data_IF_079748468729
#
_entry.id   IF_079748468729
#
_cell.length_a   1.000
_cell.length_b   1.000
_cell.length_c   1.000
_cell.angle_alpha   90.00
_cell.angle_beta   90.00
_cell.angle_gamma   90.00
#
_symmetry.space_group_name_H-M   'P 1'
#
loop_
_entity.id
_entity.type
_entity.pdbx_description
1 polymer ?
#
# COMPACT_ATOMS: atom_id res chain seq x y z
N UNK A 1 16.89 -6.01 -19.47
CA UNK A 1 15.55 -6.15 -19.61
C UNK A 1 15.06 -4.99 -18.48
N UNK A 2 15.92 -4.06 -17.97
CA UNK A 2 15.31 -3.01 -16.76
C UNK A 2 14.73 -1.75 -17.31
N UNK A 3 15.92 -1.17 -18.30
CA UNK A 3 15.48 0.34 -18.85
C UNK A 3 13.99 0.47 -19.30
N UNK A 4 13.17 -0.41 -19.43
CA UNK A 4 11.75 -0.09 -20.27
C UNK A 4 10.90 0.08 -18.66
N UNK A 5 11.14 -0.53 -17.92
CA UNK A 5 9.87 -0.79 -16.72
C UNK A 5 9.96 0.94 -15.81
N UNK A 6 10.92 1.14 -16.08
CA UNK A 6 10.97 2.60 -15.40
C UNK A 6 10.28 3.85 -16.36
N UNK A 7 10.71 3.93 -17.29
CA UNK A 7 9.88 4.99 -18.12
C UNK A 7 8.57 5.35 -17.73
N UNK A 8 7.56 4.03 -17.38
CA UNK A 8 6.24 4.32 -17.13
C UNK A 8 5.74 4.29 -15.75
N UNK A 9 6.26 4.38 -15.12
CA UNK A 9 6.21 4.58 -13.69
C UNK A 9 6.29 5.84 -12.71
N UNK A 10 5.25 6.10 -11.88
CA UNK A 10 5.15 7.36 -11.13
C UNK A 10 6.21 7.49 -9.93
N UNK A 11 6.79 8.65 -10.12
CA UNK A 11 8.18 9.03 -9.27
C UNK A 11 8.56 8.21 -7.87
N UNK A 12 7.09 8.11 -6.99
CA UNK A 12 6.61 7.64 -5.69
C UNK A 12 7.11 5.92 -5.86
N UNK A 13 6.69 5.49 -6.69
CA UNK A 13 6.55 4.29 -7.38
C UNK A 13 7.68 3.67 -7.21
N UNK A 14 9.02 4.36 -7.93
CA UNK A 14 10.30 3.83 -7.94
C UNK A 14 11.21 4.00 -6.29
N UNK A 15 10.44 4.53 -5.79
CA UNK A 15 10.89 4.26 -3.92
C UNK A 15 10.61 3.02 -3.98
N UNK A 16 9.14 2.36 -4.13
CA UNK A 16 8.18 1.31 -3.71
C UNK A 16 8.98 0.26 -4.32
N UNK A 17 9.34 0.29 -5.79
CA UNK A 17 10.27 -0.67 -6.70
C UNK A 17 11.26 -1.30 -5.69
N UNK A 18 11.89 -0.04 -5.37
CA UNK A 18 13.48 -0.41 -4.43
C UNK A 18 13.38 -0.91 -3.25
N UNK A 19 12.29 -0.67 -2.64
CA UNK A 19 11.61 -1.27 -1.32
C UNK A 19 11.40 -2.64 -1.57
N UNK A 20 10.46 -3.13 -2.63
CA UNK A 20 10.11 -4.56 -3.29
C UNK A 20 11.19 -5.14 -3.54
N UNK A 21 12.13 -4.53 -4.18
CA UNK A 21 13.15 -5.73 -4.84
C UNK A 21 14.43 -6.04 -3.90
N UNK A 22 14.37 -4.80 -2.47
CA UNK A 22 15.00 -5.21 -1.57
C UNK A 22 17.03 -4.81 -2.19
N UNK A 23 17.82 -5.20 -1.37
CA UNK A 23 19.11 -5.37 -1.09
C UNK A 23 19.76 -5.67 -0.89
N UNK A 24 20.93 -6.68 -0.75
CA UNK A 24 21.67 -7.18 -0.14
C UNK A 24 22.67 -6.01 0.51
N UNK A 25 22.76 -4.95 0.44
CA UNK A 25 23.79 -4.14 0.59
C UNK A 25 22.66 -3.03 1.76
N UNK A 26 21.28 -3.08 1.60
CA UNK A 26 20.27 -2.34 2.50
C UNK A 26 19.84 -3.23 3.00
N UNK A 27 19.35 -2.87 4.78
CA UNK A 27 18.41 -3.59 5.94
C UNK A 27 17.17 -2.86 5.24
N UNK A 28 16.14 -2.64 5.77
CA UNK A 28 15.00 -2.05 5.98
C UNK A 28 13.75 -2.58 7.25
N UNK A 29 13.57 -1.63 7.87
CA UNK A 29 12.70 -1.82 8.93
C UNK A 29 11.19 -0.92 8.61
N UNK A 30 10.12 -2.19 8.41
CA UNK A 30 9.71 -2.98 8.33
C UNK A 30 10.50 -3.93 7.14
N UNK A 31 10.70 -5.24 7.23
CA UNK A 31 11.38 -5.64 5.68
C UNK A 31 10.06 -5.96 4.61
N UNK A 32 10.05 -5.70 3.56
CA UNK A 32 9.35 -5.66 2.12
C UNK A 32 8.64 -6.95 2.45
N UNK A 33 9.39 -8.29 2.41
CA UNK A 33 8.51 -9.61 2.77
C UNK A 33 8.67 -10.09 4.58
N UNK A 34 7.61 -10.93 4.62
CA UNK A 34 8.38 -11.68 6.11
C UNK A 34 8.47 -13.13 5.71
N UNK A 35 9.65 -13.29 5.44
CA UNK A 35 10.36 -14.54 5.53
C UNK A 35 9.74 -15.65 6.09
N UNK A 36 8.93 -15.44 7.31
CA UNK A 36 7.84 -16.38 7.89
C UNK A 36 6.56 -16.63 7.56
N UNK A 37 6.20 -15.90 6.19
CA UNK A 37 4.85 -15.94 5.86
C UNK A 37 4.81 -16.96 4.67
N UNK A 38 4.34 -18.01 4.94
CA UNK A 38 4.42 -19.19 3.23
C UNK A 38 3.54 -18.41 2.49
N UNK A 39 2.31 -17.86 2.92
CA UNK A 39 1.90 -17.22 1.66
C UNK A 39 1.24 -15.69 1.69
N UNK A 40 1.67 -15.22 0.35
CA UNK A 40 1.42 -13.66 0.72
C UNK A 40 0.05 -13.48 -0.60
N UNK A 41 -0.95 -12.74 -0.08
CA UNK A 41 -2.18 -12.25 -0.92
C UNK A 41 -2.05 -10.86 -0.80
N UNK A 42 -1.67 -10.46 -1.65
CA UNK A 42 -1.06 -8.63 -2.12
C UNK A 42 -2.27 -7.67 -2.89
N UNK A 43 -2.68 -7.02 -2.33
CA UNK A 43 -4.29 -6.20 -3.72
C UNK A 43 -3.64 -5.06 -3.65
N UNK A 44 -3.44 -4.43 -5.11
CA UNK A 44 -2.31 -3.26 -5.29
C UNK A 44 -3.85 -1.94 -6.25
N UNK A 45 -4.01 -1.10 -5.24
CA UNK A 45 -5.36 -0.23 -5.50
C UNK A 45 -4.34 0.91 -6.35
N UNK A 46 -5.48 1.08 -7.56
CA UNK A 46 -4.80 2.03 -8.71
C UNK A 46 -3.98 1.98 -8.99
N UNK A 47 -3.45 0.62 -9.85
CA UNK A 47 -2.54 -0.25 -10.37
C UNK A 47 -1.78 0.53 -11.53
N UNK A 48 -2.81 1.41 -12.66
CA UNK A 48 -2.58 1.95 -13.57
C UNK A 48 -1.65 1.25 -14.39
N UNK A 49 -0.47 0.91 -14.79
CA UNK A 49 0.24 0.26 -15.64
C UNK A 49 0.25 -0.79 -15.03
N UNK A 50 0.49 -1.16 -13.83
CA UNK A 50 0.11 -2.25 -13.39
C UNK A 50 1.94 -3.08 -13.48
N UNK A 51 3.22 -2.26 -13.39
CA UNK A 51 4.35 -2.64 -13.62
C UNK A 51 4.81 -2.89 -12.03
N UNK A 52 4.40 -2.92 -11.39
CA UNK A 52 4.46 -2.39 -9.82
C UNK A 52 3.64 -4.19 -9.04
N UNK A 53 2.45 -4.29 -9.56
CA UNK A 53 2.05 -5.83 -10.02
C UNK A 53 3.21 -6.85 -10.03
N UNK A 54 3.62 -6.66 -11.46
CA UNK A 54 4.49 -7.65 -12.32
C UNK A 54 5.56 -7.71 -11.54
N UNK A 55 6.33 -6.89 -10.65
CA UNK A 55 7.39 -6.61 -9.73
C UNK A 55 7.32 -7.88 -8.29
N UNK A 56 5.92 -7.12 -8.13
CA UNK A 56 5.39 -8.13 -6.78
C UNK A 56 5.33 -9.59 -7.23
N UNK A 57 5.05 -9.78 -8.06
CA UNK A 57 4.73 -11.60 -8.64
C UNK A 57 6.43 -11.88 -9.15
N UNK A 58 7.44 -10.74 -9.19
CA UNK A 58 8.41 -11.71 -9.49
C UNK A 58 9.45 -11.96 -8.16
N UNK A 59 9.03 -11.48 -7.48
CA UNK A 59 9.58 -11.26 -6.04
C UNK A 59 8.56 -12.27 -5.00
N UNK A 60 7.93 -12.54 -5.29
CA UNK A 60 6.61 -13.71 -3.64
C UNK A 60 7.12 -14.91 -4.94
N UNK A 61 6.49 -16.01 -3.61
CA UNK A 61 6.74 -17.56 -3.84
C UNK A 61 6.00 -17.81 -4.92
N UNK A 62 5.67 -18.81 -5.96
CA UNK A 62 4.95 -19.18 -6.56
C UNK A 62 3.45 -19.53 -5.96
N UNK A 63 3.22 -19.82 -4.67
CA UNK A 63 1.84 -19.85 -4.42
C UNK A 63 1.40 -17.90 -4.05
N UNK A 64 2.05 -16.90 -3.95
CA UNK A 64 1.74 -15.64 -3.79
C UNK A 64 0.75 -15.27 -5.19
N UNK A 65 0.15 -14.77 -4.17
CA UNK A 65 -1.27 -13.72 -5.18
C UNK A 65 -0.98 -12.52 -5.09
N UNK A 66 -1.09 -11.56 -6.26
CA UNK A 66 -1.29 -10.26 -6.64
C UNK A 66 -2.33 -10.02 -7.91
N UNK A 67 -3.35 -9.00 -6.98
CA UNK A 67 -4.27 -8.36 -7.32
C UNK A 67 -4.00 -7.17 -7.71
N UNK A 68 -4.02 -6.45 -9.23
CA UNK A 68 -4.36 -5.77 -9.81
C UNK A 68 -4.99 -4.99 -9.90
N UNK A 69 -5.64 -4.05 -9.21
CA UNK A 69 -7.06 -3.04 -8.88
C UNK A 69 -6.81 -1.34 -9.62
N UNK A 70 -7.81 -1.50 -10.77
CA UNK A 70 -8.25 0.15 -11.08
C UNK A 70 -9.94 0.18 -11.74
N UNK A 71 -9.63 1.17 -12.57
CA UNK A 71 -11.03 1.86 -12.93
C UNK A 71 -11.44 0.15 -14.32
N UNK A 72 -12.91 0.06 -14.07
CA UNK A 72 -12.82 -0.98 -15.12
C UNK A 72 -12.62 -0.67 -16.50
N UNK A 73 -12.55 0.69 -17.04
CA UNK A 73 -11.61 0.88 -18.49
C UNK A 73 -10.28 0.91 -18.66
N UNK A 74 -9.51 1.09 -17.12
CA UNK A 74 -7.97 0.95 -17.47
C UNK A 74 -7.59 -0.56 -16.80
N UNK A 75 -8.15 -1.94 -16.52
CA UNK A 75 -8.44 -2.98 -16.70
C UNK A 75 -8.22 -4.28 -17.74
N UNK A 76 -8.52 -3.25 -19.40
CA UNK A 76 -7.82 -4.06 -20.32
C UNK A 76 -6.59 -3.80 -20.90
N UNK A 77 -5.97 -2.79 -20.49
CA UNK A 77 -4.59 -1.93 -20.72
C UNK A 77 -4.15 -2.90 -19.52
N UNK A 78 -4.28 -2.95 -18.55
CA UNK A 78 -3.53 -3.88 -17.00
C UNK A 78 -3.25 -5.14 -17.62
N UNK A 79 -4.30 -5.62 -18.49
CA UNK A 79 -4.40 -7.35 -19.13
C UNK A 79 -3.22 -7.17 -19.90
N UNK A 80 -3.30 -6.07 -20.62
CA UNK A 80 -2.38 -5.71 -22.36
C UNK A 80 -0.87 -6.22 -21.95
N UNK A 81 -0.89 -5.50 -20.53
CA UNK A 81 0.77 -5.42 -19.95
C UNK A 81 1.31 -6.17 -19.20
N UNK A 82 0.17 -7.07 -18.43
CA UNK A 82 0.59 -8.51 -18.29
C UNK A 82 1.22 -9.07 -19.26
N UNK A 83 0.29 -9.60 -20.14
CA UNK A 83 0.95 -10.35 -21.45
C UNK A 83 1.97 -9.88 -22.50
N UNK A 84 2.21 -8.41 -22.55
CA UNK A 84 3.57 -8.09 -22.77
C UNK A 84 5.00 -8.18 -22.23
N UNK A 85 4.80 -8.94 -21.13
CA UNK A 85 5.29 -8.94 -19.96
C UNK A 85 5.72 -10.73 -19.83
N UNK A 86 5.08 -11.33 -20.22
CA UNK A 86 5.05 -13.13 -20.71
C UNK A 86 4.10 -13.46 -19.34
N UNK A 87 3.09 -12.61 -18.78
CA UNK A 87 2.23 -13.07 -17.93
C UNK A 87 0.88 -13.00 -17.99
N UNK A 88 0.59 -14.07 -17.36
CA UNK A 88 -1.18 -14.79 -17.63
C UNK A 88 -2.18 -14.69 -16.59
N UNK A 89 -3.06 -14.36 -16.84
CA UNK A 89 -3.87 -13.91 -15.66
C UNK A 89 -4.19 -15.43 -14.85
N UNK A 90 -4.39 -15.89 -13.53
CA UNK A 90 -4.47 -16.83 -12.75
C UNK A 90 -5.86 -17.05 -13.02
N UNK A 91 -6.24 -18.75 -13.14
CA UNK A 91 -7.65 -18.66 -13.01
C UNK A 91 -8.32 -19.09 -11.69
N UNK A 92 -6.96 -19.27 -11.15
CA UNK A 92 -7.26 -20.30 -9.78
C UNK A 92 -6.42 -19.65 -8.63
N UNK A 93 -6.76 -18.80 -7.89
CA UNK A 93 -6.52 -17.46 -6.39
C UNK A 93 -5.60 -18.72 -5.57
N UNK A 94 -6.36 -20.29 -5.88
CA UNK A 94 -5.30 -20.98 -5.20
C UNK A 94 -3.83 -21.67 -5.48
N UNK A 95 -3.44 -21.46 -6.64
CA UNK A 95 -2.60 -21.60 -7.18
C UNK A 95 -1.79 -20.51 -7.43
N UNK A 96 -1.99 -19.44 -6.35
CA UNK A 96 -0.94 -17.96 -6.93
C UNK A 96 -0.93 -17.38 -8.19
N UNK A 97 -0.37 -16.46 -8.38
CA UNK A 97 -0.08 -15.58 -9.55
C UNK A 97 -0.53 -14.05 -9.55
N UNK A 98 -1.09 -14.15 -10.76
CA UNK A 98 -1.76 -12.06 -10.90
C UNK A 98 -3.01 -12.80 -11.76
N UNK A 99 -3.50 -11.73 -11.06
CA UNK A 99 -5.26 -11.32 -11.23
C UNK A 99 -5.96 -9.53 -11.68
N UNK A 100 -6.38 -9.17 -12.68
CA UNK A 100 -6.65 -7.88 -12.40
C UNK A 100 -8.11 -7.99 -12.13
N UNK A 101 -8.85 -6.90 -11.35
CA UNK A 101 -9.95 -6.79 -11.30
C UNK A 101 -10.63 -5.52 -11.20
N UNK A 102 -11.52 -4.80 -11.36
CA UNK A 102 -12.21 -3.45 -11.71
C UNK A 102 -12.55 -3.96 -9.66
N UNK A 103 -11.90 -2.03 -9.56
CA UNK A 103 -11.95 -1.41 -8.38
C UNK A 103 -12.38 -0.31 -7.77
N UNK A 104 -13.23 0.65 -8.25
CA UNK A 104 -13.20 1.96 -7.87
C UNK A 104 -13.31 1.82 -6.38
N UNK A 105 -12.57 2.81 -6.15
CA UNK A 105 -12.69 3.38 -4.90
C UNK A 105 -13.84 3.74 -4.09
N UNK A 106 -14.24 3.05 -2.95
CA UNK A 106 -15.20 3.47 -2.31
C UNK A 106 -16.14 2.41 -2.42
N UNK A 107 -15.99 1.76 -3.82
CA UNK A 107 -17.20 0.52 -4.02
C UNK A 107 -17.04 -0.47 -3.03
N UNK A 108 -18.30 -0.64 -2.76
CA UNK A 108 -18.79 -2.17 -1.97
C UNK A 108 -18.82 -3.28 -3.16
N UNK A 109 -19.30 -3.58 -3.99
CA UNK A 109 -20.13 -3.91 -4.78
C UNK A 109 -18.58 -4.89 -5.64
N UNK A 110 -18.02 -3.92 -6.22
CA UNK A 110 -16.37 -4.21 -6.97
C UNK A 110 -15.47 -5.05 -5.62
N UNK A 111 -15.53 -4.54 -4.77
CA UNK A 111 -14.88 -4.95 -3.16
C UNK A 111 -15.38 -6.13 -2.99
N UNK A 112 -16.76 -6.46 -3.18
CA UNK A 112 -16.97 -7.96 -3.00
C UNK A 112 -17.30 -9.23 -3.76
N UNK A 113 -17.11 -7.97 -5.09
CA UNK A 113 -16.45 -9.67 -6.35
C UNK A 113 -14.97 -9.57 -6.33
N UNK A 114 -14.14 -8.49 -6.06
CA UNK A 114 -12.53 -9.35 -5.46
C UNK A 114 -12.94 -10.30 -4.33
N UNK A 115 -14.16 -10.04 -3.24
CA UNK A 115 -14.15 -11.04 -1.77
C UNK A 115 -14.38 -11.93 -2.74
N UNK A 116 -15.41 -12.37 -3.68
CA UNK A 116 -15.94 -13.53 -4.43
C UNK A 116 -14.37 -14.68 -4.86
N UNK A 117 -13.49 -13.62 -5.97
CA UNK A 117 -12.89 -14.41 -6.29
C UNK A 117 -11.86 -15.12 -5.40
N UNK A 118 -11.82 -14.46 -3.80
CA UNK A 118 -10.64 -15.16 -2.96
C UNK A 118 -11.57 -15.84 -2.35
N UNK A 119 -12.97 -16.31 -2.62
CA UNK A 119 -13.54 -17.23 -2.06
C UNK A 119 -13.97 -16.97 -0.75
N UNK A 120 -13.92 -15.83 -0.18
CA UNK A 120 -14.64 -15.35 1.38
C UNK A 120 -15.98 -15.42 1.39
N UNK A 121 -16.41 -15.38 2.96
CA UNK A 121 -15.34 -15.71 3.85
C UNK A 121 -15.28 -17.50 4.09
N UNK A 122 -16.02 -18.33 3.39
CA UNK A 122 -16.41 -19.61 3.61
C UNK A 122 -16.28 -20.51 2.50
N UNK A 123 -15.60 -20.10 1.40
CA UNK A 123 -15.53 -20.62 0.23
C UNK A 123 -14.14 -22.11 0.39
N UNK A 124 -14.42 -23.11 -0.61
CA UNK A 124 -12.90 -24.07 -0.38
C UNK A 124 -11.77 -23.34 -0.60
N UNK A 125 -11.02 -23.94 0.56
CA UNK A 125 -10.02 -22.68 0.69
C UNK A 125 -9.62 -21.20 0.36
N UNK A 126 -10.21 -20.85 1.37
CA UNK A 126 -10.29 -18.90 1.06
C UNK A 126 -9.13 -18.54 1.52
N UNK A 127 -8.64 -17.40 0.64
CA UNK A 127 -7.22 -16.76 1.07
C UNK A 127 -7.73 -15.74 1.22
N UNK A 128 -7.07 -14.87 2.24
CA UNK A 128 -7.49 -13.50 2.25
C UNK A 128 -6.24 -12.42 2.22
N UNK A 129 -6.25 -11.67 2.67
CA UNK A 129 -5.52 -10.60 2.13
C UNK A 129 -4.29 -10.33 3.24
N UNK A 130 -2.87 -10.65 2.86
CA UNK A 130 -1.93 -10.46 3.47
C UNK A 130 -1.36 -8.95 3.70
N UNK A 131 -1.52 -8.10 2.21
CA UNK A 131 -1.15 -6.97 1.84
C UNK A 131 -1.91 -6.22 1.12
N UNK A 132 -1.82 -4.80 1.31
CA UNK A 132 -2.51 -3.81 0.35
C UNK A 132 -1.06 -2.82 0.55
N UNK A 133 -0.88 -1.97 -1.17
CA UNK A 133 -0.27 -1.31 -1.73
C UNK A 133 -0.88 -0.35 -2.23
N UNK A 134 -0.33 0.75 -1.68
CA UNK A 134 -0.70 1.83 -2.54
C UNK A 134 0.04 2.67 -3.03
N UNK A 135 0.55 2.84 -4.78
CA UNK A 135 1.54 3.83 -5.15
C UNK A 135 1.09 4.77 -5.48
N UNK A 136 1.24 5.89 -4.60
CA UNK A 136 1.00 7.52 -5.25
C UNK A 136 -0.26 7.91 -5.55
N UNK A 137 -1.17 7.21 -4.38
CA UNK A 137 -2.84 7.58 -4.55
C UNK A 137 -3.49 9.28 -4.07
N UNK A 138 -2.75 10.01 -2.91
CA UNK A 138 -2.81 10.78 -2.32
C UNK A 138 -2.42 11.86 -2.89
N UNK A 139 -3.35 12.48 -4.18
CA UNK A 139 -3.34 13.86 -4.79
C UNK A 139 -4.13 14.46 -4.95
N UNK A 140 -5.62 13.74 -5.59
CA UNK A 140 -7.07 14.22 -5.38
C UNK A 140 -7.78 14.53 -4.58
N UNK A 141 -8.12 15.60 -4.29
CA UNK A 141 -9.08 15.88 -2.77
C UNK A 141 -10.17 15.53 -3.16
N UNK A 142 -10.99 15.02 -4.01
CA UNK A 142 -11.74 14.21 -4.45
C UNK A 142 -12.10 12.99 -4.62
N UNK A 143 -10.72 12.26 -4.11
CA UNK A 143 -10.95 10.96 -4.02
C UNK A 143 -10.12 10.62 -2.71
N UNK A 144 -10.31 11.16 -1.98
CA UNK A 144 -9.00 11.57 -0.47
C UNK A 144 -10.30 10.41 0.07
N UNK A 145 -11.97 10.36 0.10
CA UNK A 145 -12.33 9.74 1.28
C UNK A 145 -13.30 8.27 0.74
N UNK A 146 -13.05 8.69 -0.62
CA UNK A 146 -13.48 7.05 -1.25
C UNK A 146 -12.22 6.12 -0.94
N UNK A 147 -10.90 6.79 -1.24
CA UNK A 147 -9.67 5.78 -0.97
C UNK A 147 -9.60 5.26 0.43
N UNK A 148 -10.27 6.32 1.30
CA UNK A 148 -9.53 6.08 2.99
C UNK A 148 -10.99 4.89 3.31
N UNK A 149 -12.16 5.20 2.16
CA UNK A 149 -13.42 4.01 2.63
C UNK A 149 -12.76 2.74 2.32
N UNK A 150 -11.96 2.30 1.06
CA UNK A 150 -11.48 1.52 0.15
C UNK A 150 -10.55 0.72 1.68
N UNK A 151 -9.48 1.62 2.27
CA UNK A 151 -8.75 0.90 2.97
C UNK A 151 -9.23 0.24 4.30
N UNK A 152 -10.16 0.70 4.58
CA UNK A 152 -11.23 0.43 6.02
C UNK A 152 -11.63 -1.00 5.51
N UNK A 153 -12.83 -1.18 4.28
CA UNK A 153 -12.89 -2.16 3.81
C UNK A 153 -12.14 -2.83 3.64
N UNK A 154 -11.47 -3.04 2.78
CA UNK A 154 -10.14 -4.22 2.53
C UNK A 154 -9.53 -4.49 3.69
N UNK A 155 -9.45 -3.61 4.72
CA UNK A 155 -8.78 -4.18 6.11
C UNK A 155 -9.71 -4.76 7.09
N UNK A 156 -11.06 -4.72 6.60
CA UNK A 156 -11.89 -5.47 7.69
C UNK A 156 -12.40 -7.01 6.96
N UNK A 157 -13.45 -7.77 7.88
CA UNK A 157 -13.47 -8.51 7.41
C UNK A 157 -14.96 -8.48 6.20
N UNK A 158 -14.51 -9.74 5.43
CA UNK A 158 -14.16 -10.78 5.10
C UNK A 158 -12.85 -11.16 4.58
N UNK A 159 -12.16 -10.06 4.02
CA UNK A 159 -10.70 -9.65 3.85
C UNK A 159 -9.98 -10.42 3.99
N UNK A 160 -9.71 -9.74 5.83
CA UNK A 160 -9.10 -10.37 6.72
C UNK A 160 -9.42 -10.52 8.10
N UNK A 161 -9.44 -12.31 8.32
CA UNK A 161 -10.09 -12.97 9.48
C UNK A 161 -9.84 -12.03 10.72
N UNK A 162 -11.19 -11.80 11.67
CA UNK A 162 -10.74 -11.38 12.72
C UNK A 162 -9.58 -11.82 13.52
N UNK A 163 -8.76 -12.94 13.90
CA UNK A 163 -8.47 -13.71 14.22
C UNK A 163 -6.82 -12.84 14.01
N UNK A 164 -6.21 -12.20 12.71
CA UNK A 164 -5.39 -12.05 12.31
C UNK A 164 -5.65 -10.63 11.39
N UNK A 165 -6.42 -10.23 11.60
CA UNK A 165 -6.50 -8.35 11.34
C UNK A 165 -5.99 -7.76 11.49
N UNK A 166 -5.00 -7.81 12.37
CA UNK A 166 -3.67 -7.03 12.92
C UNK A 166 -2.49 -7.24 12.32
N UNK A 167 -2.59 -8.59 11.12
CA UNK A 167 -1.35 -8.86 10.59
C UNK A 167 -1.31 -8.51 9.15
N UNK A 168 -2.69 -7.56 8.77
CA UNK A 168 -2.53 -6.83 7.68
C UNK A 168 -1.59 -5.63 7.52
N UNK A 169 -0.38 -5.75 6.60
CA UNK A 169 0.13 -4.34 6.41
C UNK A 169 -0.56 -3.49 5.15
N UNK A 170 -0.22 -2.84 5.03
CA UNK A 170 -1.14 -1.66 4.10
C UNK A 170 0.45 -0.71 3.81
N UNK A 171 1.10 -0.98 2.39
CA UNK A 171 2.19 -0.23 2.15
C UNK A 171 1.94 0.99 1.11
N UNK A 172 2.25 2.28 1.53
CA UNK A 172 1.61 3.03 1.05
C UNK A 172 3.09 4.16 0.15
N UNK A 173 3.63 4.01 -0.94
CA UNK A 173 4.58 5.20 -1.21
C UNK A 173 3.57 6.22 -1.57
N UNK A 174 4.35 7.38 -1.02
CA UNK A 174 4.10 8.88 -1.42
C UNK A 174 4.98 9.71 -1.52
N UNK A 175 4.23 10.92 -2.40
CA UNK A 175 5.29 12.04 -2.89
C UNK A 175 4.46 13.68 -2.75
N UNK A 176 5.10 14.38 -1.88
CA UNK A 176 4.36 15.70 -1.54
C UNK A 176 4.07 16.28 -2.65
N UNK A 177 2.58 16.64 -2.95
CA UNK A 177 2.76 17.93 -4.43
C UNK A 177 1.98 19.05 -3.73
N UNK A 178 1.35 19.03 -2.60
CA UNK A 178 0.24 19.64 -1.97
C UNK A 178 -0.02 19.60 -1.20
N UNK A 179 0.77 19.68 0.32
CA UNK A 179 0.63 19.41 1.53
C UNK A 179 -0.88 19.93 2.07
N UNK A 180 -1.26 21.05 2.09
CA UNK A 180 -2.53 21.54 2.14
C UNK A 180 -3.70 20.82 1.71
N UNK A 181 -3.41 19.86 0.14
CA UNK A 181 -4.33 19.43 -0.36
C UNK A 181 -4.67 17.98 0.37
N UNK A 182 -3.84 17.35 0.92
CA UNK A 182 -3.19 16.29 1.21
C UNK A 182 -3.40 15.64 2.81
N UNK A 183 -2.68 17.31 3.37
CA UNK A 183 -3.18 16.83 4.99
C UNK A 183 -4.23 16.17 5.18
N UNK A 184 -5.82 16.59 4.65
CA UNK A 184 -6.51 15.94 5.35
C UNK A 184 -6.84 14.42 5.51
N UNK A 185 -6.09 13.59 4.12
CA UNK A 185 -6.08 12.13 4.28
C UNK A 185 -5.01 11.68 5.36
N UNK A 186 -3.93 12.28 5.41
CA UNK A 186 -3.39 11.82 6.25
C UNK A 186 -4.13 11.55 7.69
N UNK A 187 -4.56 12.97 8.26
CA UNK A 187 -5.24 13.24 9.25
C UNK A 187 -6.28 12.18 9.18
N UNK A 188 -6.93 11.76 8.66
CA UNK A 188 -8.16 10.94 8.76
C UNK A 188 -7.67 9.60 8.78
N UNK A 189 -6.61 9.32 8.54
CA UNK A 189 -6.18 7.93 8.22
C UNK A 189 -5.73 7.82 9.51
N UNK A 190 -5.10 8.59 10.15
CA UNK A 190 -4.58 8.07 11.35
C UNK A 190 -5.39 7.58 12.19
N UNK A 191 -6.32 8.64 12.03
CA UNK A 191 -7.33 7.77 13.17
C UNK A 191 -7.77 6.52 12.93
N UNK A 192 -8.19 5.98 11.89
CA UNK A 192 -8.21 4.20 11.75
C UNK A 192 -6.95 3.58 11.49
N UNK A 193 -6.01 4.27 11.22
CA UNK A 193 -4.60 3.47 11.06
C UNK A 193 -3.49 3.86 12.01
N UNK A 194 -2.59 3.36 11.93
CA UNK A 194 -1.65 3.67 12.99
C UNK A 194 -0.28 3.31 11.73
N UNK A 195 0.57 4.19 11.23
CA UNK A 195 1.72 4.45 10.15
C UNK A 195 2.73 4.74 10.91
N UNK A 196 3.94 4.26 9.96
CA UNK A 196 5.37 4.83 10.10
C UNK A 196 6.22 4.07 9.19
N UNK A 197 7.08 5.49 8.92
CA UNK A 197 7.95 5.45 7.34
C UNK A 197 9.06 4.51 7.66
N UNK A 198 8.82 3.41 6.22
CA UNK A 198 9.84 2.87 6.25
C UNK A 198 11.68 3.24 6.31
N UNK A 199 11.52 2.55 7.46
CA UNK A 199 13.34 2.74 7.56
C UNK A 199 14.14 2.24 6.84
N UNK A 200 15.55 2.87 6.47
CA UNK A 200 16.85 2.16 5.73
C UNK A 200 18.01 2.00 6.47
N UNK A 201 19.00 1.16 6.33
CA UNK A 201 20.39 1.48 6.94
C UNK A 201 20.81 1.01 5.85
N UNK A 202 22.60 1.13 5.73
CA UNK A 202 23.78 0.23 4.78
C UNK A 202 23.87 -0.72 6.25
N UNK A 203 24.31 -1.79 5.08
CA UNK A 203 24.63 -3.42 5.61
C UNK A 203 26.22 -3.29 5.56
N UNK A 204 26.47 -2.37 4.82
CA UNK A 204 28.46 -2.11 4.51
C UNK A 204 29.00 -1.58 5.43
N UNK A 205 30.40 -1.96 6.35
CA UNK A 205 30.93 -1.56 7.12
C UNK A 205 30.85 -0.08 7.87
N UNK A 206 31.41 1.28 6.28
CA UNK A 206 31.53 2.08 6.45
C UNK A 206 30.36 3.46 6.85
N UNK A 207 29.11 2.34 6.79
CA UNK A 207 28.13 3.54 8.08
C UNK A 207 27.01 2.47 8.14
N UNK A 208 27.26 1.41 9.03
CA UNK A 208 26.66 0.19 9.02
C UNK A 208 25.93 0.40 10.71
N UNK A 209 25.27 1.78 11.15
CA UNK A 209 24.64 1.78 12.46
C UNK A 209 23.50 2.49 12.55
N UNK A 210 23.27 3.98 11.21
CA UNK A 210 22.17 4.65 11.25
C UNK A 210 21.06 4.46 10.70
N UNK A 211 19.55 3.95 11.10
CA UNK A 211 18.88 4.24 10.56
C UNK A 211 17.94 5.23 10.42
N UNK A 212 17.79 5.87 8.92
CA UNK A 212 17.28 7.08 8.19
C UNK A 212 16.26 6.37 7.67
N UNK A 213 15.37 7.16 7.26
CA UNK A 213 13.76 7.45 6.52
C UNK A 213 14.27 6.65 5.22
N UNK A 214 13.25 5.73 4.77
CA UNK A 214 13.77 5.85 3.70
C UNK A 214 12.93 6.97 2.25
N UNK A 215 13.88 7.07 1.46
CA UNK A 215 13.52 8.20 0.35
C UNK A 215 14.11 9.48 0.97
N UNK A 216 14.91 9.48 2.23
CA UNK A 216 15.62 10.89 2.66
C UNK A 216 16.89 10.94 2.00
N UNK A 217 17.56 10.59 1.15
CA UNK A 217 18.99 10.76 0.26
C UNK A 217 18.94 12.23 -0.46
N UNK A 218 17.93 12.59 -0.70
CA UNK A 218 18.19 13.84 -1.15
C UNK A 218 17.49 14.93 -0.89
N UNK A 219 18.05 16.33 -0.46
CA UNK A 219 16.91 17.53 -0.12
C UNK A 219 15.83 18.26 -0.79
N UNK A 220 15.58 18.07 -1.68
CA UNK A 220 14.63 17.77 -2.39
C UNK A 220 13.65 16.78 -3.24
N UNK A 221 13.89 15.59 -2.15
CA UNK A 221 12.58 14.51 -2.55
C UNK A 221 12.16 14.22 -1.62
N UNK A 222 11.34 14.79 -1.31
CA UNK A 222 9.09 14.88 -0.45
C UNK A 222 9.02 13.33 -0.81
N UNK A 223 9.54 12.37 -0.73
CA UNK A 223 9.09 10.97 -1.46
C UNK A 223 8.98 9.93 -0.20
N UNK A 224 8.05 9.34 0.31
CA UNK A 224 7.85 9.06 1.45
C UNK A 224 7.34 7.27 1.06
N UNK A 225 7.46 6.17 2.26
CA UNK A 225 7.10 4.56 1.77
C UNK A 225 6.56 4.77 3.40
N UNK A 226 5.53 4.15 3.25
CA UNK A 226 4.78 4.39 5.07
C UNK A 226 4.50 2.75 5.38
N UNK A 227 5.00 2.09 6.02
CA UNK A 227 3.94 0.98 6.56
C UNK A 227 2.57 1.33 7.34
N UNK A 228 1.47 0.68 7.39
CA UNK A 228 0.46 0.93 8.02
C UNK A 228 -0.23 0.21 8.77
N UNK A 229 -0.87 0.08 9.69
CA UNK A 229 -1.61 -1.32 10.13
C UNK A 229 -3.07 -0.68 10.77
N UNK A 230 -4.14 -1.31 10.57
CA UNK A 230 -5.66 -1.33 11.47
C UNK A 230 -5.18 -0.99 12.54
N UNK A 231 -5.63 0.26 13.51
CA UNK A 231 -5.85 0.27 14.53
C UNK A 231 -6.69 -1.00 15.42
N UNK A 232 -6.13 -1.74 16.53
CA UNK A 232 -7.37 -2.58 16.91
C UNK A 232 -8.69 -2.31 17.24
N UNK A 233 -8.53 -0.93 17.89
CA UNK A 233 -10.01 -0.32 18.49
C UNK A 233 -11.11 0.32 17.46
N UNK A 234 -10.29 0.50 16.32
CA UNK A 234 -11.20 1.18 14.67
C UNK A 234 -11.94 -0.35 14.24
N UNK A 235 -12.20 -1.51 14.58
CA UNK A 235 -12.46 -2.80 14.71
C UNK A 235 -13.90 -2.24 14.50
N UNK A 236 -14.46 -2.02 15.71
CA UNK A 236 -15.45 -1.80 16.30
C UNK A 236 -16.24 -0.63 16.02
N UNK A 237 -15.48 0.34 15.47
CA UNK A 237 -16.40 1.67 15.20
C UNK A 237 -17.26 1.66 14.15
N UNK A 238 -18.36 2.39 14.23
CA UNK A 238 -18.89 2.88 12.68
C UNK A 238 -18.02 3.70 11.98
N UNK A 239 -18.31 2.83 10.51
CA UNK A 239 -17.71 3.75 9.33
C UNK A 239 -19.19 4.67 8.79
N UNK A 240 -18.24 6.06 9.13
CA UNK A 240 -19.56 6.84 8.35
C UNK A 240 -19.95 6.95 6.78
N UNK A 241 -21.07 6.96 7.15
CA UNK A 241 -21.68 6.73 4.77
C UNK A 241 -21.01 8.23 4.44
N UNK A 242 -20.91 9.27 4.87
CA UNK A 242 -20.46 10.33 4.40
C UNK A 242 -19.15 10.32 4.30
N UNK A 243 -18.90 11.13 2.77
CA UNK A 243 -17.27 11.20 2.93
C UNK A 243 -16.99 12.66 3.97
N UNK A 244 -17.67 13.18 3.78
CA UNK A 244 -17.16 14.62 4.94
C UNK A 244 -17.32 13.76 6.23
N UNK A 245 -18.32 13.10 7.10
CA UNK A 245 -18.16 12.42 8.11
C UNK A 245 -16.87 11.40 8.80
N UNK A 246 -16.69 11.01 7.28
CA UNK A 246 -15.54 9.68 7.20
C UNK A 246 -14.17 10.63 7.27
N UNK A 247 -13.86 12.07 6.58
CA UNK A 247 -12.78 12.60 6.71
C UNK A 247 -12.65 13.39 8.14
N UNK A 248 -13.53 13.60 9.22
CA UNK A 248 -13.73 14.42 10.17
C UNK A 248 -13.82 13.52 11.38
N UNK A 249 -13.33 11.41 10.81
CA UNK A 249 -13.34 11.59 12.12
C UNK A 249 -14.79 11.37 12.96
N UNK A 250 -15.81 11.28 12.14
CA UNK A 250 -16.84 11.45 13.00
C UNK A 250 -17.13 10.01 13.45
N UNK A 251 -17.90 9.76 14.47
CA UNK A 251 -18.29 8.21 15.26
C UNK A 251 -16.70 7.99 15.48
N UNK A 252 -15.63 8.15 15.58
CA UNK A 252 -14.63 7.61 16.45
C UNK A 252 -14.19 9.15 17.68
N UNK A 253 -13.06 8.19 18.72
CA UNK A 253 -13.17 9.03 19.88
C UNK A 253 -11.69 9.99 19.20
N UNK A 254 -11.28 10.34 18.20
CA UNK A 254 -10.72 11.58 17.53
C UNK A 254 -11.45 11.77 16.51
N UNK A 255 -10.97 13.55 16.47
CA UNK A 255 -11.54 14.19 15.34
C UNK A 255 -10.23 14.03 14.20
N UNK A 256 -9.10 13.68 14.67
CA UNK A 256 -7.56 14.06 13.73
C UNK A 256 -6.49 12.94 14.39
N UNK A 257 -5.77 12.77 13.66
CA UNK A 257 -4.57 12.25 14.34
C UNK A 257 -3.40 13.37 13.71
N UNK A 258 -2.33 13.36 14.48
CA UNK A 258 -1.47 14.79 14.25
C UNK A 258 0.12 13.72 13.86
N UNK A 259 -0.10 12.47 13.84
CA UNK A 259 0.95 11.86 13.39
C UNK A 259 1.76 12.04 12.08
N UNK A 260 1.02 12.69 11.01
CA UNK A 260 1.57 13.17 9.96
C UNK A 260 2.55 14.08 10.27
N UNK A 261 2.04 15.43 10.66
CA UNK A 261 2.84 16.24 11.09
C UNK A 261 3.74 16.19 11.92
N UNK A 262 4.36 15.33 13.04
CA UNK A 262 4.79 15.01 13.43
C UNK A 262 5.67 14.15 12.87
N UNK A 263 5.55 13.38 11.81
CA UNK A 263 6.59 12.25 10.87
C UNK A 263 7.02 13.34 10.10
N UNK A 264 6.23 14.43 9.53
CA UNK A 264 7.14 15.49 8.72
C UNK A 264 8.38 16.26 9.66
N UNK A 265 8.04 16.64 10.50
CA UNK A 265 8.64 17.85 11.38
C UNK A 265 10.37 16.76 11.68
N UNK A 266 9.94 15.31 11.97
CA UNK A 266 11.29 14.88 12.05
C UNK A 266 11.78 14.31 10.98
N UNK A 267 11.32 14.45 9.90
CA UNK A 267 11.75 14.41 8.22
C UNK A 267 12.73 15.54 8.25
N UNK A 268 12.15 16.55 8.08
CA UNK A 268 13.16 18.30 7.87
C UNK A 268 14.20 18.18 8.96
N UNK A 269 14.07 17.64 10.17
CA UNK A 269 15.48 17.47 11.53
C UNK A 269 16.51 16.80 11.36
N UNK A 270 15.85 15.49 10.28
CA UNK A 270 17.04 14.54 9.34
C UNK A 270 17.82 15.31 8.46
N UNK A 271 17.79 16.50 7.82
CA UNK A 271 18.06 16.85 7.07
C UNK A 271 19.14 17.95 7.31
N UNK A 272 18.81 18.86 8.30
CA UNK A 272 19.48 19.47 9.02
C UNK A 272 20.89 18.62 9.16
N UNK A 273 20.79 17.40 10.11
CA UNK A 273 22.15 17.36 10.47
C UNK A 273 22.99 16.69 9.68
N UNK A 274 22.90 16.21 8.66
CA UNK A 274 23.59 16.19 7.23
C UNK A 274 24.48 16.97 7.26
N UNK A 275 24.70 18.70 7.56
CA UNK A 275 24.87 19.41 6.86
C UNK A 275 25.56 20.18 8.26
N UNK A 276 26.10 19.42 9.07
CA UNK A 276 26.40 20.24 9.80
C UNK A 276 28.26 19.31 10.43
#
# INVERSE_FOLDING_TARGET
MQPLLRKDAREAAYLLLSYIEGSSRLEFDPPFLDETAEEHVMLELGSGTGILGIKLAQVLSPKGLVILTDLPDVCPLLRETLEKHGYKETVDPASGGLMVRPLPWGSIEFASSVGADLRLPSGDRPRYLTRIICSDLVYFPELLAPLLRSLIQLSSTPFVPASTAHQLDIVISYRIRSLSKETPFWNAFGVWFTFYPVMVRSRTADDSGTWRRFGSSAAEDRSFVFSARRRPESFSWAIPESDSDLMNGVGTPWSSDAQFETLLLTAFDDDEEDHS
#
